data_IF_056532788609
#
_entry.id   IF_056532788609
#
_cell.length_a   1.000
_cell.length_b   1.000
_cell.length_c   1.000
_cell.angle_alpha   90.00
_cell.angle_beta   90.00
_cell.angle_gamma   90.00
#
_symmetry.space_group_name_H-M   'P 1'
#
loop_
_entity.id
_entity.type
_entity.pdbx_description
1 polymer ?
#
# COMPACT_ATOMS: atom_id res chain seq x y z
N UNK A 1 -0.11 13.63 16.40
CA UNK A 1 0.70 11.85 16.75
C UNK A 1 1.83 12.10 16.11
N UNK A 2 2.66 11.53 16.39
CA UNK A 2 3.95 11.05 15.69
C UNK A 2 3.92 10.80 14.26
N UNK A 3 4.23 10.66 12.94
CA UNK A 3 3.90 10.14 11.57
C UNK A 3 4.61 8.65 11.93
N UNK A 4 3.44 7.64 11.86
CA UNK A 4 4.32 5.99 11.04
C UNK A 4 5.16 6.25 10.38
N UNK A 5 6.36 5.77 10.30
CA UNK A 5 7.60 5.52 9.73
C UNK A 5 7.86 4.32 8.78
N UNK A 6 8.87 3.70 7.85
CA UNK A 6 8.85 2.50 7.69
C UNK A 6 10.10 2.33 8.57
N UNK A 7 10.99 2.53 9.86
CA UNK A 7 11.65 2.46 10.66
C UNK A 7 10.53 1.73 11.88
N UNK A 8 9.68 2.37 11.82
CA UNK A 8 8.53 1.84 12.82
C UNK A 8 7.95 0.18 12.28
N UNK A 9 7.67 0.69 11.01
CA UNK A 9 6.69 -0.31 10.60
C UNK A 9 7.84 -1.46 10.21
N UNK A 10 9.33 -1.48 9.96
CA UNK A 10 10.25 -3.11 10.09
C UNK A 10 10.56 -3.09 11.72
N UNK A 11 10.00 -2.44 12.91
CA UNK A 11 10.45 -2.21 14.01
C UNK A 11 9.28 -2.99 14.31
N UNK A 12 8.24 -3.17 13.88
CA UNK A 12 6.70 -3.73 14.27
C UNK A 12 6.95 -5.59 13.90
N UNK A 13 6.91 -5.30 12.59
CA UNK A 13 7.22 -6.31 11.98
C UNK A 13 8.32 -7.64 12.36
N UNK A 14 9.70 -7.17 12.43
CA UNK A 14 10.59 -7.48 13.26
C UNK A 14 10.39 -7.96 14.77
N UNK A 15 9.51 -7.40 15.34
CA UNK A 15 8.91 -7.81 16.61
C UNK A 15 7.83 -9.08 16.40
N UNK A 16 6.44 -8.92 15.63
CA UNK A 16 5.73 -9.63 14.95
C UNK A 16 6.63 -11.09 14.75
N UNK A 17 7.15 -11.17 14.14
CA UNK A 17 8.09 -11.87 13.39
C UNK A 17 8.71 -12.78 14.48
N UNK A 18 9.15 -12.44 15.51
CA UNK A 18 10.01 -12.70 16.89
C UNK A 18 8.76 -13.67 17.70
N UNK A 19 8.07 -12.80 18.00
CA UNK A 19 6.69 -13.59 19.01
C UNK A 19 6.30 -14.56 17.77
N UNK A 20 6.37 -14.71 16.76
CA UNK A 20 5.26 -15.82 15.62
C UNK A 20 6.60 -16.88 15.57
N UNK A 21 7.93 -16.72 15.87
CA UNK A 21 8.68 -17.66 15.92
C UNK A 21 9.24 -18.25 17.28
N UNK A 22 8.34 -17.65 18.09
CA UNK A 22 8.75 -18.54 19.48
C UNK A 22 8.08 -19.96 20.18
N UNK A 23 8.86 -20.53 20.05
CA UNK A 23 8.78 -22.14 20.57
C UNK A 23 7.35 -22.28 20.79
N UNK A 24 6.81 -21.70 22.25
CA UNK A 24 5.55 -21.49 22.46
C UNK A 24 4.66 -20.45 22.24
N UNK A 25 3.70 -20.04 21.71
CA UNK A 25 3.07 -19.02 20.87
C UNK A 25 2.18 -18.06 21.86
N UNK A 26 2.37 -16.79 21.90
CA UNK A 26 1.60 -16.32 23.10
C UNK A 26 0.79 -15.21 22.57
N UNK A 27 -0.04 -15.38 22.32
CA UNK A 27 -1.22 -14.31 21.69
C UNK A 27 -1.55 -13.37 22.03
N UNK A 28 -1.75 -13.09 23.23
CA UNK A 28 -1.85 -12.42 24.25
C UNK A 28 -0.60 -10.97 23.98
N UNK A 29 0.60 -11.65 23.65
CA UNK A 29 1.97 -10.42 23.57
C UNK A 29 1.46 -10.00 22.29
N UNK A 30 1.56 -11.25 21.03
CA UNK A 30 1.05 -10.46 19.98
C UNK A 30 -0.20 -9.63 19.91
N UNK A 31 -1.27 -10.01 20.37
CA UNK A 31 -2.15 -8.58 20.69
C UNK A 31 -1.95 -6.96 21.25
N UNK A 32 -1.12 -7.27 22.43
CA UNK A 32 -0.22 -6.14 22.75
C UNK A 32 0.39 -5.70 21.58
N UNK A 33 1.11 -6.20 20.91
CA UNK A 33 1.69 -5.18 19.52
C UNK A 33 0.90 -4.37 18.69
N UNK A 34 0.05 -5.74 18.40
CA UNK A 34 -0.81 -5.23 17.63
C UNK A 34 -1.74 -4.25 17.14
N UNK A 35 -2.20 -4.48 18.73
CA UNK A 35 -3.04 -2.63 19.67
C UNK A 35 -2.13 -1.86 20.10
N UNK A 36 -0.86 -1.83 20.16
CA UNK A 36 0.09 -1.13 20.60
C UNK A 36 -0.50 -0.44 21.70
N UNK A 37 -0.64 -1.96 22.93
CA UNK A 37 -0.80 -1.57 24.18
C UNK A 37 -2.52 -1.04 24.51
N UNK A 38 -3.03 -0.33 23.40
CA UNK A 38 -4.81 -0.23 23.54
C UNK A 38 -5.34 -1.09 24.03
N UNK A 39 -5.99 -0.90 25.24
CA UNK A 39 -7.09 -1.27 26.43
C UNK A 39 -8.26 -1.70 25.35
N UNK A 40 -7.91 -3.27 25.57
CA UNK A 40 -9.89 -3.83 24.80
C UNK A 40 -10.75 -4.31 25.95
N UNK A 41 -11.88 -4.64 26.10
CA UNK A 41 -12.60 -5.03 27.14
C UNK A 41 -12.42 -6.91 27.20
N UNK A 42 -12.25 -7.51 28.52
CA UNK A 42 -12.07 -9.16 28.82
C UNK A 42 -12.56 -9.95 27.41
N UNK A 43 -13.76 -9.42 27.36
CA UNK A 43 -14.44 -10.48 26.13
C UNK A 43 -14.05 -10.42 25.09
N UNK A 44 -14.07 -9.10 24.66
CA UNK A 44 -13.46 -8.66 23.49
C UNK A 44 -12.13 -9.19 22.88
N UNK A 45 -11.06 -9.58 24.21
CA UNK A 45 -10.06 -9.76 24.49
C UNK A 45 -10.25 -11.45 23.86
N UNK A 46 -10.84 -12.33 24.48
CA UNK A 46 -10.84 -13.23 24.17
C UNK A 46 -11.12 -13.48 22.87
N UNK A 47 -12.63 -12.86 22.07
CA UNK A 47 -13.00 -13.26 20.65
C UNK A 47 -11.42 -12.89 20.32
N UNK A 48 -11.04 -12.35 20.09
CA UNK A 48 -9.45 -11.58 19.22
C UNK A 48 -8.68 -12.91 19.65
N UNK A 49 -8.43 -13.66 20.98
CA UNK A 49 -7.21 -14.39 21.01
C UNK A 49 -7.81 -15.39 19.97
N UNK A 50 -9.04 -15.77 19.60
CA UNK A 50 -9.63 -16.94 19.00
C UNK A 50 -9.47 -16.82 17.87
N UNK A 51 -9.68 -15.58 17.19
CA UNK A 51 -9.66 -14.93 15.87
C UNK A 51 -7.94 -15.31 15.67
N UNK A 52 -6.83 -14.77 16.20
CA UNK A 52 -5.58 -15.18 16.29
C UNK A 52 -5.02 -16.38 16.39
N UNK A 53 -5.54 -17.13 16.94
CA UNK A 53 -5.36 -18.85 16.42
C UNK A 53 -5.78 -18.86 15.47
N UNK A 54 -7.21 -18.53 14.83
CA UNK A 54 -8.12 -18.84 13.99
C UNK A 54 -6.56 -18.50 12.37
N UNK A 55 -6.43 -17.27 12.46
CA UNK A 55 -5.36 -17.09 11.69
C UNK A 55 -4.16 -17.80 11.77
N UNK A 56 -3.82 -18.40 12.47
CA UNK A 56 -2.30 -18.93 12.61
C UNK A 56 -3.22 -20.75 11.80
N UNK A 57 -3.82 -21.09 11.79
CA UNK A 57 -4.22 -22.22 11.75
C UNK A 57 -4.73 -22.33 9.87
N UNK A 58 -5.32 -21.25 9.47
CA UNK A 58 -5.04 -21.10 7.97
C UNK A 58 -3.90 -20.12 7.57
N UNK A 59 -2.94 -19.19 7.72
CA UNK A 59 -1.75 -18.88 6.83
C UNK A 59 -0.62 -20.09 7.67
N UNK A 60 -0.75 -20.93 8.55
CA UNK A 60 0.39 -21.98 8.95
C UNK A 60 1.72 -21.65 8.66
N UNK A 61 2.33 -22.66 7.82
CA UNK A 61 4.11 -22.33 7.37
C UNK A 61 4.02 -21.02 6.41
N UNK A 62 2.96 -20.64 5.46
CA UNK A 62 2.70 -19.99 3.99
C UNK A 62 3.76 -18.97 4.62
N UNK A 63 4.81 -18.66 3.27
CA UNK A 63 5.26 -17.57 3.46
C UNK A 63 4.96 -17.02 2.01
N UNK A 64 4.99 -15.31 2.12
CA UNK A 64 4.54 -14.48 0.99
C UNK A 64 5.87 -14.31 0.25
N UNK A 65 5.81 -13.38 -0.77
CA UNK A 65 7.10 -13.52 -2.38
C UNK A 65 8.02 -13.03 -1.29
N UNK A 66 8.47 -12.08 -0.77
CA UNK A 66 9.27 -11.77 -0.19
C UNK A 66 10.26 -12.24 0.73
N UNK A 67 9.33 -13.73 1.23
CA UNK A 67 9.71 -14.78 2.46
C UNK A 67 9.34 -14.88 3.68
N UNK A 68 8.80 -13.62 4.56
CA UNK A 68 8.00 -13.46 5.51
C UNK A 68 6.92 -14.38 5.51
N UNK A 69 6.12 -14.93 6.77
CA UNK A 69 5.09 -15.53 7.18
C UNK A 69 3.71 -14.67 6.55
N UNK A 70 3.23 -15.44 5.64
CA UNK A 70 1.60 -15.00 5.55
C UNK A 70 0.96 -13.90 6.41
N UNK A 71 1.15 -15.04 7.44
CA UNK A 71 0.31 -14.04 8.94
C UNK A 71 0.54 -12.82 9.61
N UNK A 72 1.71 -12.30 8.96
CA UNK A 72 2.45 -11.23 9.54
C UNK A 72 1.71 -9.81 8.57
N UNK A 73 1.15 -9.59 7.39
CA UNK A 73 0.79 -9.08 6.77
C UNK A 73 -0.72 -8.23 6.99
N UNK A 74 -1.20 -9.42 8.17
CA UNK A 74 -2.90 -9.30 8.42
C UNK A 74 -2.54 -8.42 9.66
N UNK A 75 -1.79 -8.54 10.26
CA UNK A 75 -1.12 -8.77 11.61
C UNK A 75 -0.58 -7.26 11.81
N UNK A 76 0.26 -6.55 10.68
CA UNK A 76 1.46 -5.42 10.63
C UNK A 76 0.23 -4.58 10.41
N UNK A 77 -0.88 -5.05 8.76
CA UNK A 77 -2.18 -4.08 8.71
C UNK A 77 -2.71 -3.71 10.01
N UNK A 78 -3.55 -4.55 11.08
CA UNK A 78 -3.90 -4.28 12.21
C UNK A 78 -3.00 -3.32 13.21
N UNK A 79 -2.09 -3.71 13.04
CA UNK A 79 -1.39 -2.69 13.56
C UNK A 79 -1.53 -1.27 13.35
N UNK A 80 -1.04 -0.88 11.88
CA UNK A 80 -1.23 0.47 11.42
C UNK A 80 -2.59 1.00 11.24
N UNK A 81 -3.71 -0.20 11.10
CA UNK A 81 -4.92 0.74 11.77
C UNK A 81 -5.53 0.89 13.15
N UNK A 82 -4.82 0.25 13.95
CA UNK A 82 -4.64 0.51 15.87
C UNK A 82 -3.70 1.84 15.51
N UNK A 83 -2.53 2.03 15.33
CA UNK A 83 -1.55 2.87 15.27
C UNK A 83 -2.89 4.36 14.75
N UNK A 84 -3.06 4.29 14.09
CA UNK A 84 -4.59 5.66 13.32
C UNK A 84 -5.58 5.88 13.97
N UNK A 85 -5.77 4.90 15.00
CA UNK A 85 -7.19 4.63 16.09
C UNK A 85 -6.57 5.32 17.29
N UNK A 86 -7.42 6.09 17.66
CA UNK A 86 -7.62 6.59 19.27
C UNK A 86 -8.00 5.28 20.07
N UNK A 87 -9.06 4.53 19.70
CA UNK A 87 -9.62 3.32 20.61
C UNK A 87 -9.91 2.31 19.65
N UNK A 88 -9.91 1.40 20.22
CA UNK A 88 -9.99 -0.67 19.44
C UNK A 88 -11.28 -0.40 19.67
N UNK A 89 -11.45 -0.61 18.23
CA UNK A 89 -12.95 -1.43 17.67
C UNK A 89 -12.50 -2.38 17.65
N UNK A 90 -13.44 -3.72 18.10
CA UNK A 90 -13.28 -5.30 17.75
C UNK A 90 -13.21 -5.38 16.21
N UNK A 91 -14.35 -4.83 16.12
CA UNK A 91 -14.74 -5.22 14.93
C UNK A 91 -14.21 -5.02 13.56
N UNK A 92 -13.39 -3.64 13.70
CA UNK A 92 -12.51 -3.31 12.71
C UNK A 92 -10.97 -3.83 12.87
N UNK A 93 -10.82 -4.22 13.89
CA UNK A 93 -9.48 -4.99 13.88
C UNK A 93 -9.56 -6.52 13.16
N UNK A 94 -10.78 -7.07 13.95
CA UNK A 94 -11.61 -8.08 12.93
C UNK A 94 -11.46 -8.33 11.57
N UNK A 95 -11.75 -7.43 11.00
CA UNK A 95 -12.23 -7.46 9.91
C UNK A 95 -11.32 -6.65 8.85
N UNK A 96 -9.63 -5.99 9.91
CA UNK A 96 -8.85 -6.06 9.13
C UNK A 96 -7.60 -6.91 9.19
N UNK A 97 -7.83 -8.01 10.19
CA UNK A 97 -7.15 -9.21 10.72
C UNK A 97 -7.76 -10.20 9.57
N UNK A 98 -8.66 -10.32 9.02
CA UNK A 98 -9.32 -11.03 8.19
C UNK A 98 -9.57 -10.66 6.66
N UNK A 99 -9.36 -10.00 6.49
CA UNK A 99 -8.97 -8.76 5.04
C UNK A 99 -8.86 -9.95 3.50
N UNK A 100 -7.56 -10.26 4.07
CA UNK A 100 -7.17 -10.84 2.59
C UNK A 100 -7.30 -12.78 3.07
N UNK A 101 -8.15 -13.21 3.55
CA UNK A 101 -8.33 -14.81 4.65
C UNK A 101 -9.53 -14.82 3.02
N UNK A 102 -9.97 -14.48 3.00
CA UNK A 102 -11.01 -15.07 1.59
C UNK A 102 -10.22 -14.89 -0.09
N UNK A 103 -9.64 -13.79 -0.16
CA UNK A 103 -8.96 -14.10 -1.42
C UNK A 103 -7.74 -15.33 -1.32
N UNK A 104 -7.41 -15.36 -0.18
CA UNK A 104 -6.18 -16.70 -0.24
C UNK A 104 -7.16 -18.17 0.14
N UNK A 105 -8.19 -17.79 0.43
CA UNK A 105 -8.52 -19.26 1.18
C UNK A 105 -10.50 -19.18 0.69
N UNK A 106 -10.59 -19.88 -0.17
CA UNK A 106 -11.74 -20.23 -0.81
C UNK A 106 -12.59 -21.18 -0.84
N UNK A 107 -13.73 -20.95 0.47
CA UNK A 107 -14.41 -22.16 1.61
C UNK A 107 -15.09 -23.26 0.55
N UNK A 108 -15.27 -22.63 -1.09
CA UNK A 108 -16.03 -23.62 -2.03
C UNK A 108 -15.29 -24.61 -2.75
N UNK A 109 -14.05 -24.67 -2.55
CA UNK A 109 -13.41 -25.80 -3.44
C UNK A 109 -12.29 -26.95 -2.88
N UNK A 110 -12.82 -26.92 -1.71
CA UNK A 110 -12.36 -28.06 -0.80
C UNK A 110 -12.95 -28.93 0.26
N UNK A 111 -13.13 -30.08 0.05
CA UNK A 111 -13.94 -31.33 0.88
C UNK A 111 -13.27 -31.99 2.14
N UNK A 112 -12.30 -31.59 2.60
CA UNK A 112 -11.14 -32.26 3.73
C UNK A 112 -11.79 -32.00 5.47
N UNK A 113 -11.46 -32.95 5.55
CA UNK A 113 -11.92 -32.82 7.52
C UNK A 113 -10.67 -31.53 8.03
N UNK A 114 -10.17 -30.89 7.73
CA UNK A 114 -9.16 -29.78 8.36
C UNK A 114 -9.96 -28.43 8.05
N UNK A 115 -10.83 -28.85 6.86
CA UNK A 115 -11.75 -27.44 6.47
C UNK A 115 -13.03 -27.27 7.03
N UNK A 116 -13.69 -28.69 7.71
CA UNK A 116 -14.66 -28.68 8.48
C UNK A 116 -14.29 -27.94 9.62
N UNK A 117 -12.66 -28.43 10.46
CA UNK A 117 -12.49 -27.41 11.57
C UNK A 117 -12.67 -26.14 11.40
N UNK A 118 -11.51 -25.69 10.35
CA UNK A 118 -11.19 -24.14 10.40
C UNK A 118 -12.94 -23.27 9.86
N UNK A 119 -13.36 -23.81 9.54
CA UNK A 119 -15.24 -23.41 9.82
C UNK A 119 -15.55 -23.46 10.80
N UNK A 120 -15.84 -24.26 11.78
CA UNK A 120 -15.89 -24.41 13.18
C UNK A 120 -15.89 -23.58 13.69
N UNK A 121 -14.39 -23.17 13.22
CA UNK A 121 -13.16 -22.13 14.53
C UNK A 121 -13.72 -21.14 14.12
N UNK A 122 -14.26 -20.54 12.78
CA UNK A 122 -15.12 -19.52 12.23
C UNK A 122 -16.13 -19.39 12.76
N UNK A 123 -16.66 -20.03 12.59
CA UNK A 123 -18.57 -20.03 13.10
C UNK A 123 -18.25 -20.04 14.99
N UNK A 124 -17.36 -20.58 15.65
CA UNK A 124 -17.15 -20.44 16.85
C UNK A 124 -17.09 -18.98 17.47
N UNK A 125 -15.81 -18.45 16.66
CA UNK A 125 -15.36 -17.02 18.00
C UNK A 125 -16.56 -15.62 16.96
N UNK A 126 -17.19 -16.90 15.71
CA UNK A 126 -18.38 -15.53 14.62
C UNK A 126 -19.69 -15.78 15.85
N UNK A 127 -19.91 -16.80 16.22
CA UNK A 127 -20.96 -17.04 16.93
C UNK A 127 -20.99 -16.18 18.53
N UNK A 128 -19.94 -15.94 18.97
CA UNK A 128 -19.50 -15.18 20.64
C UNK A 128 -19.64 -13.74 20.42
N UNK A 129 -19.54 -12.98 18.86
CA UNK A 129 -19.85 -11.84 18.64
C UNK A 129 -21.82 -11.38 18.12
N UNK A 130 -22.45 -10.21 18.94
CA UNK A 130 -23.66 -9.85 18.37
C UNK A 130 -24.39 -10.10 17.18
N UNK A 131 -25.56 -10.31 16.73
CA UNK A 131 -25.85 -11.06 15.48
C UNK A 131 -26.20 -9.98 14.44
N UNK A 132 -25.85 -8.68 14.55
CA UNK A 132 -25.71 -7.68 14.00
C UNK A 132 -24.05 -7.35 13.55
N UNK A 133 -23.32 -7.25 14.09
CA UNK A 133 -21.68 -7.69 14.53
C UNK A 133 -21.43 -8.64 13.30
N UNK A 134 -21.93 -10.16 13.50
CA UNK A 134 -21.66 -11.12 12.83
C UNK A 134 -21.97 -10.82 11.19
N UNK A 135 -23.62 -10.05 11.18
CA UNK A 135 -23.99 -9.70 9.50
C UNK A 135 -23.11 -8.57 8.65
N UNK A 136 -22.27 -7.44 9.65
CA UNK A 136 -21.85 -6.82 9.31
C UNK A 136 -20.09 -7.02 9.11
N UNK A 137 -19.96 -7.91 9.82
CA UNK A 137 -18.23 -8.95 9.48
C UNK A 137 -18.64 -9.26 8.25
N UNK A 138 -19.31 -9.93 7.82
CA UNK A 138 -19.72 -10.51 6.81
C UNK A 138 -19.88 -10.09 5.36
N UNK A 139 -20.37 -9.30 5.86
CA UNK A 139 -20.73 -7.66 4.61
C UNK A 139 -18.96 -7.02 4.17
N UNK A 140 -18.20 -7.04 5.23
CA UNK A 140 -17.65 -6.04 5.19
C UNK A 140 -16.49 -6.97 4.53
N UNK A 141 -16.13 -7.90 4.89
CA UNK A 141 -15.18 -9.17 4.11
C UNK A 141 -15.45 -9.99 3.08
N UNK A 142 -16.94 -9.42 2.57
CA UNK A 142 -17.48 -9.81 1.28
C UNK A 142 -17.11 -8.75 0.34
N UNK A 143 -17.11 -7.40 0.50
CA UNK A 143 -16.57 -5.90 -0.19
C UNK A 143 -15.20 -6.13 -0.30
N UNK A 144 -14.01 -6.29 1.00
CA UNK A 144 -12.57 -6.52 0.84
C UNK A 144 -11.98 -7.89 -0.03
N UNK A 145 -13.05 -8.73 -0.59
CA UNK A 145 -12.91 -9.70 -1.28
C UNK A 145 -12.88 -9.32 -2.79
N UNK A 146 -11.50 -9.14 -3.64
CA UNK A 146 -11.68 -9.63 -4.77
C UNK A 146 -11.78 -10.76 -5.72
N UNK A 147 -12.50 -10.48 -6.73
CA UNK A 147 -13.70 -11.64 -7.45
C UNK A 147 -12.46 -11.91 -8.74
N UNK A 148 -12.27 -12.74 -9.11
CA UNK A 148 -11.36 -13.44 -9.87
C UNK A 148 -11.55 -12.98 -11.20
N UNK A 149 -12.77 -12.35 -11.28
CA UNK A 149 -12.91 -12.02 -12.71
C UNK A 149 -13.28 -10.62 -12.85
N UNK A 150 -12.92 -10.00 -11.64
CA UNK A 150 -13.26 -8.11 -11.57
C UNK A 150 -11.97 -7.78 -12.16
N UNK A 151 -12.14 -6.56 -12.35
CA UNK A 151 -10.73 -5.66 -12.68
C UNK A 151 -9.84 -5.05 -10.70
N UNK A 152 -9.09 -4.37 -11.25
CA UNK A 152 -8.86 -3.80 -9.64
C UNK A 152 -9.40 -2.86 -9.56
N UNK A 153 -9.63 -1.90 -10.79
CA UNK A 153 -10.61 -0.73 -10.39
C UNK A 153 -12.05 -0.73 -10.51
N UNK A 154 -12.89 -2.06 -10.99
CA UNK A 154 -13.87 -2.21 -10.27
C UNK A 154 -14.40 -2.83 -8.97
N UNK A 155 -13.47 -3.56 -8.77
CA UNK A 155 -13.23 -4.27 -7.10
C UNK A 155 -13.32 -2.76 -5.91
N UNK A 156 -12.08 -1.69 -6.10
CA UNK A 156 -12.13 -0.78 -5.81
C UNK A 156 -12.90 0.37 -5.73
N UNK A 157 -14.05 0.26 -7.05
CA UNK A 157 -15.16 1.22 -7.32
C UNK A 157 -16.35 0.30 -6.45
N UNK A 158 -16.89 -0.99 -6.60
CA UNK A 158 -17.51 -1.20 -5.65
C UNK A 158 -17.02 -1.36 -4.46
N UNK A 159 -16.45 -1.64 -3.75
CA UNK A 159 -15.88 -1.21 -2.06
C UNK A 159 -16.24 -0.03 -1.69
N UNK A 160 -15.73 1.21 -2.66
CA UNK A 160 -15.45 2.21 -2.28
C UNK A 160 -17.63 2.69 -2.58
N UNK A 161 -18.06 2.15 -3.14
CA UNK A 161 -19.55 2.60 -3.18
C UNK A 161 -20.28 1.66 -2.13
N UNK A 162 -19.96 1.04 -1.40
CA UNK A 162 -20.59 0.65 -0.23
C UNK A 162 -19.52 2.38 1.02
N UNK A 163 -18.68 2.63 1.03
CA UNK A 163 -18.02 3.23 2.13
C UNK A 163 -19.01 4.81 2.21
N UNK A 164 -20.38 4.92 1.84
CA UNK A 164 -21.34 5.67 2.24
C UNK A 164 -22.17 5.32 3.39
N UNK A 165 -22.20 3.72 3.49
CA UNK A 165 -22.67 3.56 4.48
C UNK A 165 -21.71 2.95 5.74
N UNK A 166 -20.52 2.86 5.59
CA UNK A 166 -19.38 2.26 5.77
C UNK A 166 -17.97 2.79 6.10
N UNK A 167 -17.50 3.85 6.81
CA UNK A 167 -15.99 4.28 6.52
C UNK A 167 -15.24 3.43 7.10
N UNK A 168 -15.66 1.83 7.87
CA UNK A 168 -14.59 1.04 7.89
C UNK A 168 -14.05 0.44 7.33
N UNK A 169 -14.47 -0.10 6.04
CA UNK A 169 -13.79 -0.55 5.40
C UNK A 169 -12.92 -0.15 4.40
N UNK A 170 -13.14 1.55 4.04
CA UNK A 170 -11.96 2.31 3.99
C UNK A 170 -10.67 2.18 4.94
N UNK A 171 -10.71 2.96 5.81
CA UNK A 171 -10.06 2.40 7.03
C UNK A 171 -8.98 0.84 6.59
N UNK A 172 -10.06 -0.10 6.58
CA UNK A 172 -8.54 -1.11 6.71
C UNK A 172 -8.63 -1.35 5.33
N UNK A 173 -8.80 -1.04 3.73
CA UNK A 173 -8.04 -0.85 2.74
C UNK A 173 -7.25 -0.32 2.83
N UNK A 174 -6.97 1.07 3.16
CA UNK A 174 -5.81 2.04 3.56
C UNK A 174 -4.68 1.35 4.23
N UNK A 175 -4.95 0.95 5.38
CA UNK A 175 -4.30 -0.21 6.43
C UNK A 175 -3.21 -0.90 5.51
N UNK A 176 -4.71 -1.65 4.87
CA UNK A 176 -3.55 -2.89 3.86
C UNK A 176 -2.88 -2.42 2.54
N UNK A 177 -3.00 -1.27 1.86
CA UNK A 177 -2.51 -0.68 1.50
C UNK A 177 -0.95 0.02 1.80
N UNK A 178 -1.09 0.23 3.06
CA UNK A 178 -0.21 0.97 3.77
C UNK A 178 0.86 0.07 4.02
N UNK A 179 0.30 -1.23 4.64
CA UNK A 179 1.02 -2.49 4.67
C UNK A 179 2.10 -2.93 3.25
N UNK A 180 1.50 -2.71 2.21
CA UNK A 180 1.29 -3.26 1.10
C UNK A 180 2.66 -2.29 0.43
N UNK A 181 2.61 -0.82 1.22
CA UNK A 181 3.60 -0.17 0.59
C UNK A 181 5.01 -0.54 1.59
N UNK A 182 5.19 -0.58 2.44
CA UNK A 182 6.24 -0.60 3.74
C UNK A 182 6.77 -1.79 3.09
N UNK A 183 5.78 -2.90 3.22
CA UNK A 183 6.45 -4.40 2.54
C UNK A 183 7.28 -4.38 1.39
N UNK A 184 7.17 -3.98 0.64
CA UNK A 184 7.60 -3.65 -0.76
C UNK A 184 9.34 -3.61 -0.48
N UNK A 185 10.19 -3.43 0.40
CA UNK A 185 11.58 -4.08 0.98
C UNK A 185 11.67 -4.82 1.85
N UNK A 186 12.81 -5.05 2.07
CA UNK A 186 13.51 -5.93 2.92
C UNK A 186 14.88 -5.22 3.15
N UNK A 187 14.86 -4.43 3.99
CA UNK A 187 16.07 -4.00 4.21
C UNK A 187 16.49 -3.22 5.78
N UNK A 188 17.71 -3.26 5.53
CA UNK A 188 17.80 -3.01 7.28
C UNK A 188 17.74 -2.21 7.49
N UNK A 189 17.65 -1.00 6.47
CA UNK A 189 17.73 0.66 7.23
C UNK A 189 17.24 1.16 5.70
N UNK A 190 16.14 2.03 6.09
CA UNK A 190 16.11 3.47 5.01
C UNK A 190 17.14 3.97 4.28
N UNK A 191 17.13 3.91 2.88
CA UNK A 191 17.96 4.18 1.87
C UNK A 191 18.22 5.90 2.39
N UNK A 192 16.95 6.42 2.97
CA UNK A 192 16.93 8.07 2.52
C UNK A 192 16.89 8.29 4.16
N UNK A 193 17.51 7.57 4.87
CA UNK A 193 18.33 7.81 6.28
C UNK A 193 19.48 8.97 6.17
N UNK A 194 19.13 9.80 7.11
CA UNK A 194 20.40 10.85 6.28
C UNK A 194 20.01 11.64 5.38
N UNK A 195 19.49 11.31 3.92
CA UNK A 195 19.33 11.72 2.65
C UNK A 195 18.44 12.69 2.47
N UNK A 196 18.32 14.19 2.42
CA UNK A 196 17.10 15.02 2.12
C UNK A 196 16.98 15.01 0.44
N UNK A 197 15.44 14.21 -0.08
CA UNK A 197 15.64 14.49 -1.43
C UNK A 197 15.43 15.96 -2.11
N UNK A 198 14.47 16.76 -1.20
CA UNK A 198 14.30 17.97 -1.75
C UNK A 198 15.02 18.44 -1.73
N UNK A 199 16.17 18.82 -0.92
CA UNK A 199 18.01 19.89 -1.00
C UNK A 199 18.37 19.34 -1.73
N UNK A 200 18.88 17.45 -2.07
CA UNK A 200 19.12 17.88 -3.72
C UNK A 200 18.46 18.02 -5.17
N UNK A 201 17.34 18.01 -4.93
CA UNK A 201 16.70 18.13 -6.15
C UNK A 201 16.77 19.77 -6.02
N UNK A 202 16.83 20.49 -4.73
CA UNK A 202 16.72 21.89 -4.87
C UNK A 202 18.47 22.79 -5.65
N UNK A 203 18.90 21.25 -5.34
CA UNK A 203 20.57 22.26 -5.34
C UNK A 203 20.52 21.59 -6.66
N UNK A 204 20.14 21.09 -7.40
CA UNK A 204 20.10 20.33 -8.73
C UNK A 204 19.68 21.43 -9.43
N UNK A 205 18.44 21.81 -9.45
CA UNK A 205 17.59 22.78 -10.10
C UNK A 205 18.70 24.15 -10.01
N UNK A 206 19.09 24.97 -8.61
CA UNK A 206 18.87 26.28 -8.29
C UNK A 206 20.52 26.58 -8.41
N UNK A 207 21.64 25.40 -8.21
CA UNK A 207 22.95 25.49 -8.07
C UNK A 207 23.95 24.99 -9.44
N UNK A 208 25.03 25.29 -9.68
CA UNK A 208 26.08 25.06 -10.34
C UNK A 208 26.93 24.59 -9.80
N UNK A 209 27.13 24.52 -8.47
CA UNK A 209 27.98 23.69 -8.29
C UNK A 209 27.44 21.87 -7.33
N UNK A 210 26.41 21.38 -7.52
CA UNK A 210 25.90 20.41 -7.06
C UNK A 210 26.67 19.30 -7.72
N UNK A 211 26.85 18.39 -6.90
CA UNK A 211 27.84 17.25 -7.65
C UNK A 211 27.12 15.99 -8.00
N UNK A 212 25.90 16.55 -7.59
CA UNK A 212 24.97 14.83 -7.68
C UNK A 212 25.04 14.26 -6.46
N UNK A 213 23.67 13.12 -6.21
CA UNK A 213 24.11 12.40 -5.27
C UNK A 213 24.47 11.23 -5.22
N UNK A 214 25.50 11.25 -4.29
CA UNK A 214 26.39 10.11 -4.67
C UNK A 214 26.04 9.10 -3.04
N UNK A 215 25.22 7.49 -3.22
CA UNK A 215 25.23 6.70 -1.92
C UNK A 215 26.52 6.76 -1.31
N UNK A 216 26.71 6.75 0.38
CA UNK A 216 27.70 5.97 0.76
C UNK A 216 27.98 4.70 1.06
N UNK A 217 26.85 3.87 0.25
CA UNK A 217 26.89 2.67 0.58
C UNK A 217 27.09 1.77 -0.85
N UNK A 218 27.96 0.52 -1.06
CA UNK A 218 27.88 -0.28 -2.24
C UNK A 218 25.94 -0.53 -2.53
N UNK A 219 26.45 -0.44 -4.08
CA UNK A 219 24.98 -0.54 -4.53
C UNK A 219 24.80 -2.46 -4.14
N UNK A 220 23.42 -2.20 -3.53
CA UNK A 220 23.12 -3.59 -3.09
C UNK A 220 22.65 -4.82 -4.36
N UNK A 221 22.87 -5.85 -4.16
CA UNK A 221 22.43 -6.85 -5.28
C UNK A 221 20.80 -6.72 -5.64
N UNK A 222 20.46 -7.38 -6.69
CA UNK A 222 19.19 -8.02 -7.02
C UNK A 222 17.84 -8.17 -6.26
N UNK A 223 16.80 -7.37 -5.72
CA UNK A 223 15.90 -7.94 -4.47
C UNK A 223 15.19 -8.24 -5.72
N UNK A 224 13.81 -9.16 -4.96
CA UNK A 224 13.33 -9.25 -5.54
C UNK A 224 12.12 -8.45 -6.28
N UNK A 225 11.97 -7.95 -5.96
CA UNK A 225 11.12 -6.59 -6.87
C UNK A 225 11.56 -4.88 -6.90
N UNK A 226 11.77 -5.00 -8.06
CA UNK A 226 12.76 -4.16 -8.80
C UNK A 226 12.29 -2.93 -8.79
N UNK A 227 12.62 -1.85 -8.57
CA UNK A 227 12.32 -0.08 -9.06
C UNK A 227 10.87 0.60 -9.70
N UNK A 228 10.96 -0.17 -11.02
CA UNK A 228 9.52 -0.74 -11.78
C UNK A 228 8.81 -1.64 -11.33
N UNK A 229 8.50 -2.80 -10.62
CA UNK A 229 8.01 -3.32 -9.93
C UNK A 229 7.03 -2.12 -8.86
N UNK A 230 8.29 -1.53 -7.69
CA UNK A 230 7.76 -1.08 -6.61
C UNK A 230 6.99 0.30 -7.38
N UNK A 231 7.11 1.10 -8.96
CA UNK A 231 6.17 1.96 -9.17
C UNK A 231 4.62 1.38 -9.17
N UNK A 232 4.45 0.27 -9.95
CA UNK A 232 3.70 -0.33 -10.30
C UNK A 232 2.65 -0.53 -9.08
N UNK A 233 3.15 -0.38 -7.58
CA UNK A 233 2.33 -0.74 -6.40
C UNK A 233 1.61 0.88 -6.17
N UNK A 234 2.72 1.96 -6.28
CA UNK A 234 2.66 3.14 -5.91
C UNK A 234 1.38 3.68 -7.40
N UNK A 235 1.63 3.08 -8.63
CA UNK A 235 0.21 3.20 -9.45
C UNK A 235 -0.76 3.35 -8.29
N UNK A 236 -1.38 1.84 -8.54
CA UNK A 236 -2.54 1.26 -7.79
C UNK A 236 -2.86 2.26 -6.35
N UNK A 237 -1.58 2.69 -5.68
CA UNK A 237 -2.10 3.88 -4.40
C UNK A 237 -2.94 4.97 -5.63
N UNK A 238 -2.08 5.69 -6.07
CA UNK A 238 -3.14 6.78 -7.10
C UNK A 238 -4.47 6.26 -7.38
N UNK A 239 -4.53 5.32 -7.85
CA UNK A 239 -5.73 4.96 -8.23
C UNK A 239 -6.67 4.94 -7.03
N UNK A 240 -6.66 4.48 -6.07
CA UNK A 240 -7.47 4.07 -5.23
C UNK A 240 -7.40 5.39 -4.27
N UNK A 241 -5.96 6.11 -4.25
CA UNK A 241 -5.97 7.20 -3.69
C UNK A 241 -7.64 8.71 -4.47
N UNK A 242 -7.30 8.37 -5.51
CA UNK A 242 -8.36 9.10 -6.55
C UNK A 242 -9.64 8.60 -6.33
N UNK A 243 -9.78 7.25 -6.13
CA UNK A 243 -11.54 7.20 -6.52
C UNK A 243 -12.11 7.18 -4.95
N UNK A 244 -11.40 7.36 -3.87
CA UNK A 244 -11.33 7.37 -2.67
C UNK A 244 -11.76 9.05 -2.82
N UNK A 245 -10.94 10.02 -2.77
CA UNK A 245 -11.58 11.05 -2.92
C UNK A 245 -12.90 11.67 -3.83
N UNK A 246 -12.89 11.01 -5.50
CA UNK A 246 -13.88 11.45 -6.29
C UNK A 246 -15.34 10.90 -5.69
N UNK A 247 -14.94 9.79 -4.67
CA UNK A 247 -16.59 8.97 -4.46
C UNK A 247 -16.52 10.09 -2.85
N UNK A 248 -15.63 10.72 -2.09
CA UNK A 248 -15.81 11.00 -0.72
C UNK A 248 -15.84 10.27 0.28
N UNK A 249 -15.36 8.88 0.03
CA UNK A 249 -15.29 7.83 0.57
C UNK A 249 -14.54 7.90 2.02
N UNK A 250 -15.29 7.99 3.14
CA UNK A 250 -14.84 8.12 4.44
C UNK A 250 -14.45 9.85 4.70
N UNK A 251 -15.09 10.68 4.15
CA UNK A 251 -15.53 12.25 4.23
C UNK A 251 -15.57 12.32 5.71
N UNK A 252 -14.97 13.25 6.58
CA UNK A 252 -14.90 12.98 7.93
C UNK A 252 -14.61 12.21 8.89
N UNK A 253 -14.24 11.24 8.18
CA UNK A 253 -13.54 10.09 8.92
C UNK A 253 -12.33 10.42 9.30
N UNK A 254 -11.49 11.15 10.24
CA UNK A 254 -10.57 11.24 11.40
C UNK A 254 -9.28 10.15 10.76
N UNK A 255 -9.60 9.34 10.83
CA UNK A 255 -8.67 8.05 10.90
C UNK A 255 -8.65 7.39 9.52
N UNK A 256 -9.51 7.11 8.34
CA UNK A 256 -9.70 7.49 7.27
C UNK A 256 -8.47 8.61 6.45
N UNK A 257 -8.61 10.03 7.13
CA UNK A 257 -7.60 10.75 6.93
C UNK A 257 -6.17 10.58 7.29
N UNK A 258 -5.93 10.15 8.54
CA UNK A 258 -4.90 9.53 8.84
C UNK A 258 -4.26 8.52 8.13
N UNK A 259 -4.73 7.40 8.45
CA UNK A 259 -4.18 6.40 6.92
C UNK A 259 -3.97 6.52 5.69
N UNK A 260 -5.44 7.79 4.91
CA UNK A 260 -5.05 8.14 3.51
C UNK A 260 -3.00 9.31 3.28
N UNK A 261 -3.17 10.10 4.52
CA UNK A 261 -2.06 11.10 4.48
C UNK A 261 -0.59 10.05 4.77
N UNK A 262 -0.96 8.84 5.90
CA UNK A 262 0.53 8.28 6.04
C UNK A 262 0.60 7.23 4.47
N UNK A 263 -0.38 6.88 3.79
CA UNK A 263 -0.01 6.23 2.70
C UNK A 263 0.49 7.34 1.50
N UNK A 264 -0.02 8.64 1.16
CA UNK A 264 0.49 9.43 0.48
C UNK A 264 2.21 9.27 0.75
N UNK A 265 2.73 9.87 2.00
CA UNK A 265 3.66 10.31 2.48
C UNK A 265 4.38 8.97 2.62
N UNK A 266 4.06 7.77 2.73
CA UNK A 266 4.93 6.61 2.50
C UNK A 266 5.12 6.16 0.90
N UNK A 267 3.97 6.67 0.16
CA UNK A 267 4.03 6.74 -1.56
C UNK A 267 5.52 7.38 -1.93
N UNK A 268 4.90 8.36 -1.59
CA UNK A 268 5.83 9.87 -2.28
C UNK A 268 7.49 9.35 -1.52
N UNK A 269 7.67 8.92 -0.39
CA UNK A 269 9.41 8.58 0.18
C UNK A 269 9.51 7.10 -0.75
N UNK A 270 8.80 6.25 -1.08
CA UNK A 270 9.38 5.31 -2.11
C UNK A 270 9.65 5.97 -3.41
N UNK A 271 8.59 6.44 -3.91
CA UNK A 271 9.23 7.57 -5.35
C UNK A 271 10.57 8.19 -5.14
N UNK A 272 10.97 8.88 -3.76
CA UNK A 272 12.07 9.47 -3.78
C UNK A 272 13.14 8.66 -3.63
N UNK A 273 12.79 7.33 -3.20
CA UNK A 273 14.17 5.95 -3.09
C UNK A 273 14.75 5.57 -4.09
N UNK A 274 13.14 5.55 -5.07
CA UNK A 274 13.24 5.16 -6.60
C UNK A 274 14.20 5.69 -7.37
N UNK A 275 13.92 7.54 -7.50
CA UNK A 275 14.70 8.04 -8.15
C UNK A 275 15.81 8.69 -7.82
N UNK A 276 16.04 8.84 -6.30
CA UNK A 276 17.99 8.41 -5.70
C UNK A 276 18.66 7.47 -6.50
N UNK A 277 18.09 5.79 -6.17
CA UNK A 277 18.76 4.83 -6.20
C UNK A 277 19.33 4.99 -7.87
N UNK A 278 18.25 5.32 -8.86
CA UNK A 278 18.63 5.32 -10.09
C UNK A 278 19.56 6.27 -10.81
N UNK A 279 19.62 7.46 -9.83
CA UNK A 279 20.53 8.39 -9.93
C UNK A 279 21.43 8.34 -9.25
N UNK A 280 21.84 7.54 -8.20
CA UNK A 280 23.39 7.30 -7.53
C UNK A 280 23.53 6.02 -7.86
N UNK A 281 23.30 5.36 -8.45
CA UNK A 281 23.62 3.42 -8.83
C UNK A 281 23.97 3.67 -10.43
N UNK A 282 22.89 4.41 -11.16
CA UNK A 282 22.79 3.37 -12.53
C UNK A 282 23.06 4.76 -13.51
N UNK A 283 22.57 5.99 -13.18
CA UNK A 283 22.71 6.86 -14.43
C UNK A 283 22.46 8.47 -12.90
N UNK A 284 24.25 7.71 -13.33
CA UNK A 284 24.93 9.25 -12.27
C UNK A 284 25.48 10.59 -13.08
N UNK A 285 24.91 10.26 -14.26
CA UNK A 285 25.25 12.27 -14.77
C UNK A 285 24.18 13.09 -14.19
N UNK A 286 24.68 14.23 -13.63
CA UNK A 286 24.02 15.16 -12.82
C UNK A 286 23.26 16.31 -13.80
N UNK A 287 24.02 16.39 -15.53
CA UNK A 287 23.25 17.24 -16.46
C UNK A 287 21.95 16.45 -17.02
N UNK A 288 22.15 15.44 -17.42
CA UNK A 288 21.06 14.37 -17.38
C UNK A 288 20.00 14.70 -16.67
N UNK A 289 20.29 14.21 -15.09
CA UNK A 289 19.31 14.45 -13.82
C UNK A 289 18.62 15.31 -13.98
N UNK A 290 19.28 16.67 -14.07
CA UNK A 290 18.74 18.03 -14.15
C UNK A 290 17.87 18.10 -15.39
N UNK A 291 18.29 17.83 -16.47
CA UNK A 291 17.31 17.72 -17.86
C UNK A 291 15.97 17.19 -17.62
N UNK A 292 16.07 15.87 -16.92
CA UNK A 292 14.81 14.89 -16.68
C UNK A 292 13.85 16.01 -15.75
N UNK A 293 14.50 15.82 -14.68
CA UNK A 293 13.54 17.11 -13.57
C UNK A 293 12.73 18.22 -14.21
N UNK A 294 13.76 19.33 -15.00
CA UNK A 294 13.38 20.23 -15.70
C UNK A 294 11.56 19.79 -16.75
N UNK A 295 12.78 19.05 -17.07
CA UNK A 295 11.13 18.33 -18.12
C UNK A 295 9.79 17.64 -17.47
N UNK A 296 10.38 17.20 -16.95
CA UNK A 296 9.17 16.76 -15.99
C UNK A 296 8.47 18.13 -15.03
N UNK A 297 9.32 19.04 -14.75
CA UNK A 297 8.69 20.04 -13.73
C UNK A 297 7.70 21.27 -14.87
N UNK A 298 8.15 21.30 -15.82
CA UNK A 298 7.29 21.95 -17.09
C UNK A 298 6.33 21.46 -17.15
N UNK A 299 6.16 19.34 -16.96
CA UNK A 299 4.65 18.98 -17.23
C UNK A 299 4.39 18.89 -16.63
N UNK A 300 4.69 18.74 -15.10
CA UNK A 300 3.42 19.47 -14.04
C UNK A 300 2.53 20.76 -14.57
N UNK A 301 3.72 21.73 -14.28
CA UNK A 301 2.94 22.89 -14.47
C UNK A 301 2.36 23.18 -15.53
N UNK A 302 2.17 22.32 -16.60
CA UNK A 302 1.25 22.49 -17.81
C UNK A 302 -0.15 22.11 -17.18
N UNK A 303 -0.23 21.16 -15.95
CA UNK A 303 -1.64 20.67 -15.49
C UNK A 303 -1.07 18.79 -16.19
N UNK A 304 -0.04 18.62 -16.71
CA UNK A 304 -0.31 16.98 -17.26
C UNK A 304 -0.24 16.02 -16.35
N UNK A 305 -0.46 15.98 -14.56
CA UNK A 305 -0.57 15.09 -13.79
C UNK A 305 -2.28 15.51 -13.34
N UNK A 306 -2.71 16.49 -13.58
CA UNK A 306 -4.10 16.45 -12.96
C UNK A 306 -5.17 15.47 -13.54
N UNK A 307 -5.36 15.18 -15.15
CA UNK A 307 -5.98 14.55 -16.24
C UNK A 307 -4.94 12.79 -16.66
N UNK A 308 -6.14 11.95 -16.77
CA UNK A 308 -5.70 10.86 -17.32
C UNK A 308 -4.87 11.21 -19.30
N UNK A 309 -3.66 11.48 -19.79
CA UNK A 309 -3.15 11.89 -21.20
C UNK A 309 -3.65 11.16 -21.84
N UNK A 310 -3.26 11.21 -23.11
CA UNK A 310 -3.41 10.19 -24.70
C UNK A 310 -1.82 10.42 -24.71
N UNK A 311 -1.17 9.52 -25.10
CA UNK A 311 0.48 8.97 -25.24
C UNK A 311 0.68 10.20 -27.37
N UNK A 312 1.45 10.89 -26.99
CA UNK A 312 2.13 11.11 -28.09
C UNK A 312 3.57 12.08 -28.19
N UNK A 313 3.91 12.70 -28.67
CA UNK A 313 5.50 12.97 -29.03
C UNK A 313 5.77 14.24 -28.24
N UNK A 314 5.03 14.83 -27.77
CA UNK A 314 5.29 16.21 -27.15
C UNK A 314 5.94 15.97 -25.59
N UNK A 315 5.21 14.77 -24.94
CA UNK A 315 6.00 14.58 -23.89
C UNK A 315 5.89 12.66 -23.71
N UNK A 316 6.91 12.17 -22.90
CA UNK A 316 7.34 10.93 -22.96
C UNK A 316 6.10 10.63 -21.52
N UNK A 317 5.99 11.04 -20.86
CA UNK A 317 4.78 11.28 -19.64
C UNK A 317 3.40 11.56 -20.39
N UNK A 318 2.81 11.60 -21.30
CA UNK A 318 1.74 11.30 -22.03
C UNK A 318 1.55 10.20 -22.14
N UNK A 319 0.53 9.19 -21.61
CA UNK A 319 0.03 8.08 -21.46
C UNK A 319 0.37 7.05 -20.74
N UNK A 320 1.24 7.85 -19.18
CA UNK A 320 1.45 7.18 -18.47
C UNK A 320 0.98 6.00 -17.88
N UNK A 321 0.27 6.45 -17.07
CA UNK A 321 -1.24 5.77 -16.69
C UNK A 321 -1.65 4.48 -17.12
N UNK A 322 -1.68 4.10 -18.69
CA UNK A 322 -2.67 4.02 -19.35
C UNK A 322 -1.31 3.01 -20.16
N UNK A 323 -0.49 3.52 -20.89
CA UNK A 323 1.01 2.68 -21.39
C UNK A 323 1.80 1.91 -20.71
N UNK A 324 1.91 2.36 -19.48
CA UNK A 324 2.73 1.38 -18.50
C UNK A 324 2.19 0.60 -17.61
N UNK A 325 1.24 1.10 -16.98
CA UNK A 325 0.17 0.50 -15.80
C UNK A 325 -0.63 -0.09 -15.89
N UNK A 326 -1.68 0.26 -16.66
CA UNK A 326 -2.73 -0.08 -17.05
C UNK A 326 -3.12 -1.29 -17.91
N UNK A 327 -2.22 -2.16 -18.16
CA UNK A 327 -2.43 -3.68 -18.39
C UNK A 327 -3.03 -4.83 -18.57
N UNK A 328 -4.33 -4.61 -18.41
CA UNK A 328 -5.56 -5.58 -18.31
C UNK A 328 -4.62 -6.94 -18.34
N UNK A 329 -3.95 -7.09 -18.74
CA UNK A 329 -3.11 -8.91 -19.17
C UNK A 329 -1.59 -8.67 -18.38
N UNK A 330 -1.66 -9.32 -17.18
CA UNK A 330 -0.32 -9.86 -16.87
C UNK A 330 0.35 -9.86 -17.38
N UNK A 331 0.59 -10.53 -18.14
CA UNK A 331 2.24 -10.91 -19.41
C UNK A 331 2.66 -9.33 -20.14
N UNK A 332 1.46 -8.61 -20.45
CA UNK A 332 1.73 -7.51 -20.78
C UNK A 332 2.37 -6.60 -20.27
N UNK A 333 1.88 -6.66 -18.71
CA UNK A 333 2.05 -5.64 -17.40
C UNK A 333 3.50 -5.42 -17.34
N UNK A 334 3.87 -7.33 -16.93
CA UNK A 334 5.41 -7.51 -17.24
C UNK A 334 6.07 -7.33 -18.28
N UNK A 335 5.95 -7.23 -19.61
CA UNK A 335 6.77 -6.75 -20.31
C UNK A 335 6.90 -5.14 -20.69
N UNK A 336 6.11 -4.49 -19.94
CA UNK A 336 5.35 -2.59 -19.77
C UNK A 336 6.72 -2.66 -18.75
N UNK A 337 6.51 -3.70 -17.81
CA UNK A 337 7.81 -2.92 -16.02
C UNK A 337 8.97 -3.54 -16.52
N UNK A 338 9.06 -4.30 -17.27
CA UNK A 338 10.61 -4.60 -17.89
C UNK A 338 11.24 -3.54 -18.69
N UNK A 339 10.50 -3.09 -19.78
CA UNK A 339 10.30 -1.80 -20.30
C UNK A 339 10.86 -0.65 -19.37
N UNK A 340 10.30 -0.09 -19.05
CA UNK A 340 10.30 0.79 -17.69
C UNK A 340 11.44 0.94 -17.34
N UNK A 341 11.64 -0.56 -16.76
CA UNK A 341 13.03 -0.81 -15.77
C UNK A 341 14.17 -0.88 -16.84
N UNK A 342 14.61 -1.05 -17.68
CA UNK A 342 15.33 -0.94 -18.98
C UNK A 342 15.53 0.56 -18.89
N UNK A 343 14.47 1.10 -18.93
CA UNK A 343 14.75 2.93 -19.61
C UNK A 343 14.87 3.80 -18.19
N UNK A 344 16.08 3.52 -17.73
CA UNK A 344 16.80 4.29 -16.33
C UNK A 344 16.07 5.72 -16.22
N UNK A 345 16.42 6.65 -17.41
CA UNK A 345 15.92 7.63 -17.78
C UNK A 345 14.50 8.04 -17.42
N UNK A 346 13.70 7.23 -18.06
CA UNK A 346 12.16 7.20 -18.11
C UNK A 346 11.95 7.11 -16.30
N UNK A 347 12.40 5.77 -15.86
CA UNK A 347 12.19 5.64 -14.97
C UNK A 347 12.18 6.71 -13.30
N UNK A 348 13.22 7.56 -13.59
CA UNK A 348 13.69 8.67 -13.17
C UNK A 348 12.31 9.98 -13.20
N UNK A 349 12.36 9.77 -14.19
CA UNK A 349 10.62 10.89 -14.67
C UNK A 349 9.68 10.37 -14.03
N UNK A 350 9.23 8.89 -14.33
CA UNK A 350 8.08 8.48 -13.48
C UNK A 350 8.10 8.59 -12.07
N UNK A 351 9.39 8.57 -11.25
CA UNK A 351 9.37 7.90 -9.81
C UNK A 351 9.04 9.92 -9.40
N UNK A 352 9.98 10.68 -10.60
CA UNK A 352 9.57 12.28 -9.87
C UNK A 352 8.19 12.52 -10.26
N UNK A 353 7.82 11.93 -11.08
CA UNK A 353 5.77 12.55 -11.37
C UNK A 353 5.06 11.50 -9.86
N UNK A 354 5.84 10.77 -10.14
CA UNK A 354 4.88 10.45 -8.88
C UNK A 354 5.22 10.59 -7.36
N UNK A 355 6.24 11.57 -6.88
CA UNK A 355 6.92 12.60 -5.60
C UNK A 355 5.76 13.59 -6.05
N UNK A 356 5.06 14.43 -6.82
CA UNK A 356 4.35 14.79 -7.64
C UNK A 356 2.91 15.13 -7.39
N UNK A 357 2.62 14.01 -7.97
CA UNK A 357 1.37 13.55 -7.94
C UNK A 357 0.77 13.09 -6.30
N UNK A 358 1.56 12.60 -5.60
CA UNK A 358 1.63 12.13 -3.69
C UNK A 358 1.94 13.55 -3.38
N UNK A 359 2.41 14.32 -3.85
CA UNK A 359 2.44 15.95 -2.54
C UNK A 359 1.30 16.68 -2.85
N UNK A 360 0.79 16.52 -4.49
CA UNK A 360 -1.00 17.12 -4.63
C UNK A 360 -1.76 16.26 -3.82
N UNK A 361 -1.80 15.36 -3.66
CA UNK A 361 -2.84 14.62 -2.53
C UNK A 361 -2.53 14.96 -1.35
N UNK A 362 -1.30 16.09 -0.95
CA UNK A 362 -0.96 16.03 0.38
C UNK A 362 -1.39 17.46 0.60
N UNK A 363 -1.46 18.29 -0.40
CA UNK A 363 -1.65 19.88 -0.36
C UNK A 363 -2.79 20.42 -0.50
N UNK A 364 -3.47 19.30 -1.40
CA UNK A 364 -4.98 19.87 -2.12
C UNK A 364 -5.77 18.41 -1.21
N UNK A 365 -7.01 19.09 -0.71
CA UNK A 365 -7.56 17.94 -0.26
C UNK A 365 -8.72 17.53 -1.15
N UNK A 366 -8.77 18.14 -2.45
CA UNK A 366 -9.68 17.70 -3.60
C UNK A 366 -8.81 17.48 -4.72
N UNK A 367 -7.98 17.19 -4.67
CA UNK A 367 -6.86 16.83 -5.67
C UNK A 367 -7.51 15.24 -5.89
N UNK A 368 -7.41 14.76 -7.12
CA UNK A 368 -7.51 13.44 -7.63
C UNK A 368 -7.64 13.40 -9.26
N UNK A 369 -6.95 12.58 -9.66
CA UNK A 369 -6.36 12.48 -11.23
C UNK A 369 -7.80 12.65 -11.88
N UNK A 370 -7.79 12.99 -12.68
CA UNK A 370 -9.15 13.32 -13.65
C UNK A 370 -9.04 12.06 -15.16
N UNK A 371 -10.20 11.52 -15.03
CA UNK A 371 -10.16 10.21 -16.23
C UNK A 371 -9.85 8.55 -15.05
N UNK A 372 -9.87 8.83 -13.79
CA UNK A 372 -9.41 7.60 -13.15
C UNK A 372 -10.87 6.81 -12.58
N UNK A 373 -11.50 5.96 -13.01
CA UNK A 373 -12.69 5.81 -12.74
C UNK A 373 -12.68 3.83 -12.30
N UNK A 374 -14.21 3.50 -11.74
CA UNK A 374 -13.87 2.23 -11.35
C UNK A 374 -13.89 1.16 -13.37
N UNK A 375 -14.41 1.91 -13.93
CA UNK A 375 -14.11 1.50 -15.67
C UNK A 375 -12.54 1.29 -15.96
N UNK A 376 -11.36 1.68 -15.35
CA UNK A 376 -10.59 1.94 -15.44
C UNK A 376 -10.03 3.35 -15.66
N UNK A 377 -9.03 3.23 -16.48
CA UNK A 377 -7.70 4.71 -16.48
C UNK A 377 -7.82 5.09 -17.94
N UNK A 378 -8.62 6.00 -18.30
CA UNK A 378 -8.94 6.90 -19.58
C UNK A 378 -8.75 7.97 -19.46
N UNK A 379 -8.94 8.98 -20.87
CA UNK A 379 -8.70 10.57 -20.59
C UNK A 379 -10.39 11.35 -20.39
N UNK A 380 -10.50 11.93 -19.72
CA UNK A 380 -12.24 12.37 -20.16
C UNK A 380 -12.12 12.76 -21.35
N UNK A 381 -13.70 12.78 -22.17
CA UNK A 381 -13.67 13.45 -23.35
C UNK A 381 -14.51 15.00 -23.26
#
# INVERSE_FOLDING_TARGET
>A
MRSYDLTDFLTTSALLNYQLSAKQLNWGSIMTVVLEGKQIADHDQEILLNVFDYLSKVYGKMKRALGPLSVLHPLRATALLSHASKEVALLDVITCLLHDTFEDFKPSQFKDSDWIKLDNTFQAFLSELPEDHQKRLKQQLQWLTKEPSETYYHYIGRLLDQAGETSEVVRVKLADRLDNTFDMRIELQDPLLGVDFFEIIFQMAFTNTCRGYRPDRPHQPTVIMNGADRLYQLFKNIVLMSLIRQKKAGAGDPVTQELFEALAKASMKEAQRIALHVFGYHEPDVAKFRKLLMETMVYSQSGGFDTVTLPNEASRLNGLLMTVFDQPKREARKKQLVALYRDKAFMIQVAISFVIIFLNFLNDPDYFIHGISANGVRPES
#
